data_IF_914342013158
#
_entry.id   IF_914342013158
#
_cell.length_a   1.000
_cell.length_b   1.000
_cell.length_c   1.000
_cell.angle_alpha   90.00
_cell.angle_beta   90.00
_cell.angle_gamma   90.00
#
_symmetry.space_group_name_H-M   'P 1'
#
loop_
_entity.id
_entity.type
_entity.pdbx_description
1 polymer ?
#
# COMPACT_ATOMS: atom_id res chain seq x y z
N UNK A 1 20.50 12.00 0.09
CA UNK A 1 19.52 11.45 0.04
C UNK A 1 19.60 11.48 1.97
N UNK A 2 18.34 12.17 2.91
CA UNK A 2 18.25 11.99 4.15
C UNK A 2 17.80 10.47 4.25
N UNK A 3 17.91 10.19 5.70
CA UNK A 3 17.29 8.35 6.40
C UNK A 3 16.17 8.74 5.77
N UNK A 4 15.17 7.31 5.26
CA UNK A 4 13.68 7.51 5.87
C UNK A 4 13.48 6.43 6.80
N UNK A 5 13.50 6.21 8.19
CA UNK A 5 13.12 5.45 8.89
C UNK A 5 11.75 4.25 8.65
N UNK A 6 11.74 3.55 8.58
CA UNK A 6 10.74 2.35 8.69
C UNK A 6 10.07 1.94 9.87
N UNK A 7 8.28 2.49 10.35
CA UNK A 7 7.95 2.14 11.42
C UNK A 7 6.55 0.92 11.28
N UNK A 8 6.54 -0.10 12.11
CA UNK A 8 5.27 -0.60 12.20
C UNK A 8 4.41 -0.50 12.51
N UNK A 9 3.17 -0.02 12.13
CA UNK A 9 1.75 0.79 12.28
C UNK A 9 1.23 0.18 14.00
N UNK A 10 1.70 -0.15 14.28
CA UNK A 10 0.94 -1.29 15.55
C UNK A 10 2.25 -1.62 16.91
N UNK A 11 3.77 -0.18 17.30
CA UNK A 11 4.17 -0.87 17.94
C UNK A 11 4.27 0.58 18.78
N UNK A 12 3.96 0.69 19.89
CA UNK A 12 4.27 1.72 21.28
C UNK A 12 4.27 0.38 22.41
N UNK A 13 5.29 0.95 23.47
CA UNK A 13 7.25 0.43 23.74
C UNK A 13 6.92 -0.56 24.25
N UNK A 14 7.67 -1.86 24.15
CA UNK A 14 8.70 -2.63 25.07
C UNK A 14 9.14 -4.02 24.63
N UNK A 15 10.27 -3.54 24.15
CA UNK A 15 10.96 -4.90 23.69
C UNK A 15 12.46 -4.81 23.53
N UNK A 16 13.24 -4.81 23.81
CA UNK A 16 14.78 -5.00 23.38
C UNK A 16 15.11 -6.26 22.66
N UNK A 17 15.55 -6.49 21.57
CA UNK A 17 16.35 -7.80 21.69
C UNK A 17 17.56 -7.63 19.93
N UNK A 18 18.45 -7.29 19.81
CA UNK A 18 19.60 -8.27 19.36
C UNK A 18 19.58 -8.86 18.29
N UNK A 19 20.79 -7.58 17.21
CA UNK A 19 20.99 -8.18 15.78
C UNK A 19 21.03 -9.76 15.41
N UNK A 20 20.54 -10.42 14.67
CA UNK A 20 21.21 -11.74 14.37
C UNK A 20 21.29 -11.62 12.56
N UNK A 21 22.19 -10.72 11.68
CA UNK A 21 22.25 -11.08 10.60
C UNK A 21 22.21 -12.61 10.04
N UNK A 22 21.15 -12.09 9.12
CA UNK A 22 20.67 -13.91 8.29
C UNK A 22 21.10 -13.42 7.09
N UNK A 23 21.45 -14.96 6.92
CA UNK A 23 22.32 -15.02 5.04
C UNK A 23 21.70 -16.15 4.54
N UNK A 24 20.72 -15.38 3.24
CA UNK A 24 20.38 -16.80 2.71
C UNK A 24 21.26 -17.53 1.78
N UNK A 25 21.25 -18.91 1.46
CA UNK A 25 22.13 -19.61 0.87
C UNK A 25 21.82 -19.34 -0.92
N UNK A 26 22.97 -19.35 -1.66
CA UNK A 26 22.95 -19.34 -3.08
C UNK A 26 22.59 -20.68 -3.76
N UNK A 27 21.27 -20.67 -4.19
CA UNK A 27 21.04 -21.66 -5.61
C UNK A 27 21.10 -21.61 -6.65
N UNK A 28 21.98 -22.65 -6.95
CA UNK A 28 22.54 -22.35 -8.39
C UNK A 28 21.72 -23.53 -9.51
N UNK A 29 20.90 -22.98 -10.33
CA UNK A 29 19.83 -23.45 -11.27
C UNK A 29 20.76 -23.89 -12.63
N UNK A 30 20.77 -25.39 -12.39
CA UNK A 30 20.62 -25.99 -14.28
C UNK A 30 20.10 -25.44 -14.97
N UNK A 31 20.49 -24.92 -16.30
CA UNK A 31 19.67 -24.55 -17.18
C UNK A 31 19.73 -25.88 -18.27
N UNK A 32 18.71 -26.61 -18.65
CA UNK A 32 18.51 -27.64 -19.66
C UNK A 32 17.91 -26.85 -20.54
N UNK A 33 18.29 -26.98 -21.82
CA UNK A 33 17.87 -26.15 -23.40
C UNK A 33 17.01 -27.17 -23.63
N UNK A 34 15.99 -27.62 -23.99
CA UNK A 34 15.11 -28.25 -24.86
C UNK A 34 14.18 -27.42 -26.00
N UNK A 35 15.07 -28.08 -27.23
CA UNK A 35 14.81 -27.22 -28.61
C UNK A 35 13.41 -27.13 -29.37
N UNK A 36 13.03 -26.40 -30.08
CA UNK A 36 11.82 -26.33 -30.39
C UNK A 36 12.01 -27.12 -32.06
N UNK A 37 10.78 -27.78 -32.29
CA UNK A 37 10.99 -28.03 -33.90
C UNK A 37 8.94 -28.26 -34.42
N UNK A 38 8.69 -27.88 -34.68
CA UNK A 38 7.40 -28.60 -35.85
C UNK A 38 5.67 -28.01 -34.93
N UNK A 39 5.21 -26.97 -35.57
CA UNK A 39 4.68 -26.90 -36.81
C UNK A 39 3.05 -27.36 -37.41
N UNK A 40 1.94 -26.86 -37.41
CA UNK A 40 0.89 -27.13 -38.30
C UNK A 40 0.07 -25.76 -37.52
N UNK A 41 -0.67 -25.56 -38.95
CA UNK A 41 -1.73 -24.64 -39.17
C UNK A 41 -3.09 -25.17 -39.09
N UNK A 42 -4.08 -24.61 -37.87
CA UNK A 42 -4.96 -24.73 -37.71
C UNK A 42 -6.32 -23.78 -37.45
N UNK A 43 -7.05 -23.55 -38.37
CA UNK A 43 -8.06 -22.56 -38.38
C UNK A 43 -8.98 -22.56 -37.15
N UNK A 44 -9.09 -21.46 -36.43
CA UNK A 44 -10.29 -20.99 -35.90
C UNK A 44 -11.09 -20.08 -35.54
N UNK A 45 -12.07 -19.75 -35.73
CA UNK A 45 -13.28 -18.78 -36.13
C UNK A 45 -12.91 -18.13 -34.41
N UNK A 46 -12.37 -16.82 -34.77
CA UNK A 46 -12.15 -15.93 -33.66
C UNK A 46 -13.63 -15.29 -33.09
N UNK A 47 -14.39 -16.25 -31.80
CA UNK A 47 -15.29 -15.78 -30.97
C UNK A 47 -14.89 -14.07 -30.60
N UNK A 48 -15.78 -13.61 -30.65
CA UNK A 48 -15.69 -11.59 -30.14
C UNK A 48 -15.65 -11.95 -28.61
N UNK A 49 -14.20 -10.95 -28.36
CA UNK A 49 -14.16 -11.13 -26.74
C UNK A 49 -15.35 -10.74 -25.99
N UNK A 50 -15.65 -11.06 -25.13
CA UNK A 50 -16.98 -10.74 -24.42
C UNK A 50 -16.27 -9.67 -23.64
N UNK A 51 -17.40 -9.21 -23.48
CA UNK A 51 -17.33 -7.30 -23.02
C UNK A 51 -16.77 -7.75 -21.80
N UNK A 52 -15.89 -6.82 -21.64
CA UNK A 52 -15.53 -6.77 -20.41
C UNK A 52 -16.55 -6.30 -19.38
N UNK A 53 -16.75 -6.31 -17.61
CA UNK A 53 -17.70 -6.01 -17.13
C UNK A 53 -17.28 -4.36 -16.87
N UNK A 54 -18.54 -3.86 -17.35
CA UNK A 54 -18.50 -2.40 -16.81
C UNK A 54 -17.63 -2.28 -15.69
N UNK A 55 -16.95 -1.42 -15.25
CA UNK A 55 -16.29 -1.29 -13.91
C UNK A 55 -17.92 -0.65 -12.99
N UNK A 56 -18.06 -1.29 -11.77
CA UNK A 56 -18.67 -0.42 -10.78
C UNK A 56 -17.92 0.25 -9.96
N UNK A 57 -18.69 1.51 -9.48
CA UNK A 57 -18.27 2.60 -9.23
C UNK A 57 -17.88 2.09 -7.54
N UNK A 58 -16.72 1.76 -7.63
CA UNK A 58 -16.34 1.07 -6.23
C UNK A 58 -15.76 2.40 -5.62
N UNK A 59 -15.90 2.07 -4.21
CA UNK A 59 -15.74 3.45 -3.32
C UNK A 59 -13.81 3.72 -3.65
N UNK A 60 -13.31 2.84 -3.88
CA UNK A 60 -11.77 2.80 -4.07
C UNK A 60 -11.25 3.30 -5.70
N UNK A 61 -12.43 3.30 -6.16
CA UNK A 61 -12.48 3.94 -7.80
C UNK A 61 -12.76 5.31 -7.94
N UNK A 62 -13.29 5.91 -6.96
CA UNK A 62 -13.72 6.97 -6.93
C UNK A 62 -13.29 8.10 -5.54
N UNK A 63 -12.15 7.54 -4.71
CA UNK A 63 -11.67 8.10 -3.69
C UNK A 63 -10.18 7.36 -3.52
N UNK A 64 -9.93 6.97 -4.68
CA UNK A 64 -8.77 6.13 -4.67
C UNK A 64 -7.97 6.20 -6.12
N UNK A 65 -6.92 6.71 -6.42
CA UNK A 65 -5.72 6.52 -7.46
C UNK A 65 -4.90 5.32 -7.75
N UNK A 66 -5.38 4.41 -8.29
CA UNK A 66 -4.31 3.12 -8.92
C UNK A 66 -2.81 2.96 -8.99
N UNK A 67 -1.92 3.19 -7.88
CA UNK A 67 -0.48 3.51 -8.78
C UNK A 67 -0.33 2.11 -9.56
N UNK A 68 -0.71 1.34 -9.50
CA UNK A 68 -0.49 0.13 -9.93
C UNK A 68 -0.39 0.17 -11.55
N UNK A 69 -1.62 1.09 -12.09
CA UNK A 69 -1.93 0.86 -13.81
C UNK A 69 -0.85 1.91 -14.22
N UNK A 70 -0.52 2.91 -13.12
CA UNK A 70 0.32 4.39 -14.00
C UNK A 70 1.99 3.80 -13.60
N UNK A 71 2.01 2.59 -12.81
CA UNK A 71 3.53 2.07 -12.69
C UNK A 71 4.27 1.84 -13.76
N UNK A 72 3.85 1.21 -14.83
CA UNK A 72 4.88 1.22 -16.24
C UNK A 72 4.89 2.68 -16.83
N UNK A 73 4.54 3.43 -16.89
CA UNK A 73 4.45 4.98 -17.17
C UNK A 73 5.41 6.17 -16.54
N UNK A 74 5.41 5.59 -15.07
CA UNK A 74 6.53 6.14 -14.31
C UNK A 74 7.97 5.76 -14.04
N UNK A 75 8.78 6.92 -14.29
CA UNK A 75 10.53 6.46 -13.87
C UNK A 75 10.52 5.89 -12.91
N UNK A 76 11.61 4.89 -13.61
CA UNK A 76 12.01 3.69 -12.47
C UNK A 76 12.78 4.68 -10.88
N UNK A 77 12.06 4.29 -9.82
CA UNK A 77 12.70 5.16 -8.36
C UNK A 77 14.03 4.22 -8.33
N UNK A 78 14.71 4.95 -7.90
CA UNK A 78 16.93 4.92 -7.85
C UNK A 78 16.90 4.75 -6.58
N UNK A 79 17.98 4.04 -6.17
CA UNK A 79 18.55 3.90 -4.87
C UNK A 79 17.35 4.16 -3.19
N UNK A 80 16.08 3.32 -3.62
CA UNK A 80 15.41 3.27 -2.25
C UNK A 80 14.65 1.73 -2.37
N UNK A 81 15.59 0.98 -3.08
CA UNK A 81 15.41 -0.50 -3.40
C UNK A 81 15.32 -1.09 -1.58
N UNK A 82 16.38 -0.77 -0.76
CA UNK A 82 16.48 -1.18 0.47
C UNK A 82 15.00 -0.99 1.27
N UNK A 83 14.87 0.76 1.16
CA UNK A 83 13.68 1.12 1.93
C UNK A 83 12.06 0.37 1.24
N UNK A 84 11.95 -0.06 -0.12
CA UNK A 84 10.96 -0.53 -0.91
C UNK A 84 11.06 -2.38 -0.13
N UNK A 85 11.84 -3.11 -0.54
CA UNK A 85 12.29 -4.66 0.25
C UNK A 85 11.54 -4.75 1.94
N UNK A 86 12.07 -3.41 2.57
CA UNK A 86 11.73 -3.15 3.84
C UNK A 86 10.06 -3.33 3.90
N UNK A 87 9.52 -2.74 3.61
CA UNK A 87 8.11 -1.95 2.80
C UNK A 87 7.38 -3.94 2.54
N UNK A 88 8.07 -4.24 1.55
CA UNK A 88 7.84 -5.44 1.18
C UNK A 88 7.69 -6.79 2.06
N UNK A 89 8.78 -6.78 2.96
CA UNK A 89 8.77 -7.53 4.33
C UNK A 89 7.64 -7.12 5.47
N UNK A 90 7.06 -5.86 5.44
CA UNK A 90 6.33 -5.36 6.47
C UNK A 90 4.74 -6.29 5.79
N UNK A 91 4.88 -5.69 5.05
CA UNK A 91 3.09 -6.10 3.88
C UNK A 91 3.25 -7.65 4.49
N UNK A 92 3.91 -8.32 4.09
CA UNK A 92 3.68 -9.96 3.39
C UNK A 92 3.16 -10.63 5.09
N UNK A 93 3.73 -9.88 6.62
CA UNK A 93 3.15 -10.64 7.82
C UNK A 93 1.53 -10.68 7.79
N UNK A 94 1.84 -12.13 8.72
CA UNK A 94 0.06 -12.38 9.25
C UNK A 94 -0.59 -10.62 9.98
N UNK A 95 0.03 -10.29 10.81
CA UNK A 95 -0.30 -9.62 11.59
C UNK A 95 0.20 -8.48 11.97
N UNK A 96 -0.01 -6.85 12.18
CA UNK A 96 0.75 -6.04 11.80
C UNK A 96 1.32 -4.92 10.47
N UNK A 97 0.34 -5.72 9.58
CA UNK A 97 1.11 -5.98 7.92
C UNK A 97 1.07 -4.45 7.22
N UNK A 98 1.37 -3.61 8.30
CA UNK A 98 1.05 -1.97 7.78
C UNK A 98 2.36 -1.46 8.22
N UNK A 99 2.93 -0.87 7.38
CA UNK A 99 4.38 0.19 7.21
C UNK A 99 4.10 1.33 7.12
N UNK A 100 4.89 2.29 7.72
CA UNK A 100 4.84 3.62 8.21
C UNK A 100 6.26 4.23 7.57
N UNK A 101 6.28 5.18 6.47
CA UNK A 101 7.43 5.87 5.92
C UNK A 101 7.60 7.22 6.61
N UNK A 102 8.58 7.28 7.57
CA UNK A 102 8.63 8.69 8.58
C UNK A 102 9.72 9.22 7.91
N UNK A 103 10.08 10.48 7.65
CA UNK A 103 10.87 11.26 7.24
C UNK A 103 10.47 12.79 7.22
N UNK A 104 11.58 13.45 6.55
CA UNK A 104 11.31 14.76 6.47
C UNK A 104 10.28 15.06 5.11
N UNK A 105 9.48 16.33 5.09
CA UNK A 105 8.93 16.24 3.72
C UNK A 105 9.75 16.68 2.48
N UNK A 106 9.34 16.41 1.34
CA UNK A 106 9.96 15.91 0.01
C UNK A 106 11.06 14.70 -0.38
N UNK A 107 11.55 14.26 0.68
CA UNK A 107 12.42 13.29 0.57
C UNK A 107 12.01 11.93 -0.88
N UNK A 108 10.80 12.02 -0.54
CA UNK A 108 10.14 10.99 -1.77
C UNK A 108 9.90 9.43 -0.75
N UNK A 109 8.36 10.29 -0.40
CA UNK A 109 7.93 8.41 0.69
C UNK A 109 6.36 8.27 -0.51
N UNK A 110 6.45 9.02 -1.19
CA UNK A 110 5.45 8.76 -2.38
C UNK A 110 6.30 8.27 -3.72
N UNK A 111 7.53 8.24 -4.10
CA UNK A 111 8.22 7.53 -4.91
C UNK A 111 8.57 6.03 -3.98
N UNK A 112 8.62 5.73 -2.91
CA UNK A 112 9.01 4.24 -1.99
C UNK A 112 7.42 3.72 -2.65
N UNK A 113 6.25 4.42 -2.22
CA UNK A 113 5.01 3.70 -2.45
C UNK A 113 4.84 3.38 -4.07
N UNK A 114 5.46 4.19 -5.21
CA UNK A 114 4.96 4.05 -6.86
C UNK A 114 6.47 3.54 -6.85
N UNK A 115 7.39 2.85 -6.75
CA UNK A 115 8.54 2.00 -6.71
C UNK A 115 7.72 0.29 -6.32
N UNK A 116 7.12 0.59 -5.03
CA UNK A 116 6.59 -0.42 -4.70
C UNK A 116 5.14 -0.74 -5.38
N UNK A 117 4.46 -0.15 -6.12
CA UNK A 117 3.46 -0.60 -7.13
C UNK A 117 4.18 -0.86 -8.27
N UNK A 118 4.84 -0.73 -8.89
CA UNK A 118 6.24 -0.91 -9.87
C UNK A 118 6.77 -2.46 -9.83
N UNK A 119 7.22 -2.72 -8.51
CA UNK A 119 7.78 -4.37 -8.34
C UNK A 119 6.58 -4.87 -8.04
N UNK A 120 5.38 -5.15 -7.97
CA UNK A 120 4.44 -5.86 -8.07
C UNK A 120 3.63 -5.86 -8.91
N UNK A 121 3.76 -4.79 -9.94
CA UNK A 121 3.29 -4.64 -11.19
C UNK A 121 4.23 -5.91 -12.33
N UNK A 122 5.31 -5.60 -11.77
CA UNK A 122 6.60 -6.41 -12.73
C UNK A 122 6.99 -7.80 -12.14
N UNK A 123 5.89 -8.04 -10.97
CA UNK A 123 6.01 -9.47 -10.29
C UNK A 123 7.70 -9.83 -9.45
N UNK A 124 7.91 -9.04 -9.40
CA UNK A 124 9.14 -8.45 -8.42
C UNK A 124 8.93 -8.82 -6.79
N UNK A 125 7.83 -9.30 -6.23
CA UNK A 125 7.38 -9.71 -5.15
C UNK A 125 7.08 -10.84 -4.70
N UNK A 126 7.12 -11.34 -3.43
CA UNK A 126 6.71 -12.23 -2.80
C UNK A 126 5.23 -13.06 -3.11
N UNK A 127 4.67 -14.06 -3.61
CA UNK A 127 3.51 -14.37 -3.74
C UNK A 127 2.38 -13.76 -2.56
N UNK A 128 2.87 -13.42 -1.77
CA UNK A 128 1.58 -12.88 -0.67
C UNK A 128 1.04 -11.59 -1.55
N UNK A 129 1.97 -10.58 -1.77
CA UNK A 129 1.41 -9.61 -2.76
C UNK A 129 1.56 -9.39 -4.08
N UNK A 130 1.77 -10.92 -4.54
CA UNK A 130 1.62 -11.19 -6.24
C UNK A 130 -0.29 -10.70 -6.41
N UNK A 131 0.29 -10.01 -7.71
CA UNK A 131 -1.59 -9.47 -8.36
C UNK A 131 -1.73 -8.06 -7.02
N UNK A 132 -1.13 -8.41 -6.51
CA UNK A 132 -1.68 -6.64 -5.54
C UNK A 132 -1.93 -5.81 -6.32
N UNK A 133 -3.11 -4.32 -5.59
CA UNK A 133 -2.60 -3.44 -6.42
C UNK A 133 -2.80 -2.61 -5.12
N UNK A 134 -1.38 -1.42 -5.55
CA UNK A 134 -1.51 -0.29 -4.54
C UNK A 134 -1.93 1.08 -5.08
N UNK A 135 -3.26 1.30 -4.37
CA UNK A 135 -4.23 2.48 -4.17
C UNK A 135 -3.83 3.55 -3.16
N UNK A 136 -3.32 4.71 -4.11
CA UNK A 136 -3.56 5.98 -2.91
C UNK A 136 -5.02 6.27 -2.82
N UNK A 137 -4.57 6.73 -1.89
CA UNK A 137 -5.94 7.21 -0.96
C UNK A 137 -6.06 8.65 -0.54
N UNK A 138 -7.15 9.38 -1.37
CA UNK A 138 -7.56 11.05 -1.34
C UNK A 138 -8.16 11.14 -0.29
N UNK A 139 -8.07 11.91 0.53
CA UNK A 139 -8.29 12.53 1.54
C UNK A 139 -8.82 13.65 1.31
N UNK A 140 -8.22 14.38 0.28
CA UNK A 140 -8.95 15.42 -0.13
C UNK A 140 -10.22 15.41 -0.82
N UNK A 141 -10.53 14.77 -1.77
CA UNK A 141 -11.37 14.29 -2.38
C UNK A 141 -12.83 13.75 -1.61
N UNK A 142 -12.06 13.00 -0.15
CA UNK A 142 -13.39 12.53 0.14
C UNK A 142 -14.04 13.40 1.40
N UNK A 143 -13.26 14.89 1.72
CA UNK A 143 -13.55 15.58 2.65
C UNK A 143 -14.29 16.95 1.57
N UNK A 144 -13.87 17.18 0.59
CA UNK A 144 -14.65 18.10 -0.17
C UNK A 144 -15.90 17.59 -0.99
N UNK A 145 -16.49 18.17 -0.94
CA UNK A 145 -18.16 18.27 -1.17
C UNK A 145 -18.91 17.76 0.04
N UNK A 146 -18.37 17.26 1.35
CA UNK A 146 -19.12 17.01 2.72
C UNK A 146 -19.53 18.08 3.40
N UNK A 147 -20.61 18.52 3.54
CA UNK A 147 -21.06 19.57 4.53
C UNK A 147 -21.25 18.79 5.95
N UNK A 148 -21.19 18.04 5.79
CA UNK A 148 -21.84 16.91 7.26
C UNK A 148 -20.67 15.67 7.57
N UNK A 149 -19.93 15.85 8.57
CA UNK A 149 -18.53 14.82 9.11
C UNK A 149 -19.22 13.27 9.04
N UNK A 150 -20.22 12.67 8.87
CA UNK A 150 -20.45 11.55 8.88
C UNK A 150 -20.70 11.34 7.65
N UNK A 151 -20.64 12.24 6.30
CA UNK A 151 -20.46 11.53 5.17
C UNK A 151 -18.79 10.91 4.88
N UNK A 152 -18.14 12.26 5.73
CA UNK A 152 -16.44 11.35 5.49
C UNK A 152 -16.15 10.07 5.98
N UNK A 153 -16.82 9.79 7.24
CA UNK A 153 -17.02 8.63 8.19
C UNK A 153 -17.40 7.52 6.97
N UNK A 154 -18.42 7.62 6.73
CA UNK A 154 -18.88 6.77 5.50
C UNK A 154 -18.04 6.34 4.32
N UNK A 155 -18.13 7.34 3.94
CA UNK A 155 -16.99 7.18 2.39
C UNK A 155 -15.77 6.70 2.93
N UNK A 156 -15.46 6.59 3.97
CA UNK A 156 -14.00 5.92 5.16
C UNK A 156 -14.09 4.59 5.15
N UNK A 157 -15.70 4.47 5.71
CA UNK A 157 -16.06 2.81 5.99
C UNK A 157 -15.83 2.36 4.33
N UNK A 158 -16.71 2.35 3.76
CA UNK A 158 -16.89 2.18 2.41
C UNK A 158 -15.44 1.59 1.40
N UNK A 159 -14.48 2.71 2.39
CA UNK A 159 -12.96 2.24 1.25
C UNK A 159 -12.42 0.91 2.23
N UNK A 160 -12.59 0.94 3.27
CA UNK A 160 -11.90 0.06 4.10
C UNK A 160 -12.84 -1.19 4.23
N UNK A 161 -13.88 -0.87 4.02
CA UNK A 161 -14.76 -2.47 3.49
C UNK A 161 -14.37 -2.95 2.61
N UNK A 162 -13.83 -2.28 1.33
CA UNK A 162 -14.11 -2.67 0.24
C UNK A 162 -12.15 -3.44 0.16
N UNK A 163 -11.52 -2.58 0.98
CA UNK A 163 -10.02 -3.01 1.13
C UNK A 163 -9.74 -4.54 1.94
N UNK A 164 -10.66 -4.49 2.95
CA UNK A 164 -11.02 -6.07 3.56
C UNK A 164 -11.44 -6.81 2.64
N UNK A 165 -12.31 -6.44 2.07
CA UNK A 165 -13.03 -8.00 0.70
C UNK A 165 -12.42 -8.24 0.12
N UNK A 166 -11.25 -7.34 -0.44
CA UNK A 166 -9.87 -7.71 -1.29
C UNK A 166 -9.45 -8.56 -0.89
N UNK A 167 -9.55 -8.63 0.50
CA UNK A 167 -8.46 -10.47 1.36
C UNK A 167 -7.07 -10.04 0.56
N UNK A 168 -6.60 -8.89 1.23
CA UNK A 168 -5.20 -8.43 1.07
C UNK A 168 -4.69 -7.72 -0.03
N UNK A 169 -5.44 -8.42 -1.37
CA UNK A 169 -4.86 -8.21 -3.09
C UNK A 169 -5.33 -6.40 -3.01
N UNK A 170 -5.28 -5.55 -1.52
CA UNK A 170 -5.22 -4.16 -1.82
C UNK A 170 -4.31 -3.95 -0.88
N UNK A 171 -3.58 -2.60 -1.46
CA UNK A 171 -2.65 -1.88 -0.58
C UNK A 171 -2.96 -0.25 -0.79
N UNK A 172 -3.11 0.06 0.98
CA UNK A 172 -3.93 1.43 0.89
C UNK A 172 -2.66 2.11 0.77
N UNK A 173 -2.93 3.35 0.44
CA UNK A 173 -1.32 4.01 0.40
C UNK A 173 -2.11 5.63 0.89
N UNK A 174 -1.17 6.24 1.95
CA UNK A 174 -2.00 7.29 3.05
C UNK A 174 -1.02 8.01 2.81
N UNK A 175 -0.66 9.54 2.00
CA UNK A 175 0.22 10.37 2.37
C UNK A 175 0.12 11.17 3.87
N UNK A 176 -0.95 11.75 3.81
CA UNK A 176 -1.38 12.32 5.02
C UNK A 176 -2.06 11.65 6.06
N UNK A 177 -1.26 10.48 6.51
CA UNK A 177 -2.06 9.69 7.61
C UNK A 177 -2.58 10.74 8.93
N UNK A 178 -1.98 11.68 9.00
CA UNK A 178 -2.53 12.60 10.24
C UNK A 178 -3.49 13.37 10.18
N UNK A 179 -4.00 13.23 9.12
CA UNK A 179 -5.53 13.89 8.31
C UNK A 179 -6.44 13.09 9.06
N UNK A 180 -6.19 11.65 8.97
CA UNK A 180 -6.76 11.08 10.21
C UNK A 180 -7.01 10.79 11.59
N UNK A 181 -5.70 10.77 11.98
CA UNK A 181 -5.51 11.07 13.08
C UNK A 181 -5.45 12.55 13.81
N UNK A 182 -6.25 13.57 13.41
CA UNK A 182 -6.12 14.69 13.79
C UNK A 182 -5.72 14.94 15.59
N UNK A 183 -4.93 15.83 16.01
CA UNK A 183 -4.20 16.32 16.99
C UNK A 183 -5.35 16.93 18.04
N UNK A 184 -5.71 15.59 18.66
CA UNK A 184 -7.23 16.12 19.95
C UNK A 184 -6.90 17.48 20.43
N UNK A 185 -7.94 18.09 20.61
CA UNK A 185 -8.41 19.81 21.54
C UNK A 185 -7.64 20.65 19.99
N UNK A 186 -9.02 21.07 19.05
CA UNK A 186 -9.82 22.14 19.33
C UNK A 186 -10.72 22.38 18.37
N UNK A 187 -11.45 22.98 19.50
CA UNK A 187 -13.41 22.72 19.63
C UNK A 187 -13.66 23.26 18.09
N UNK A 188 -14.02 22.60 17.11
CA UNK A 188 -14.83 22.28 16.23
C UNK A 188 -14.21 21.72 14.54
N UNK A 189 -13.08 20.85 14.50
CA UNK A 189 -12.10 20.52 13.52
C UNK A 189 -11.98 19.27 13.32
N UNK A 190 -11.37 18.58 14.14
CA UNK A 190 -10.75 17.26 13.96
C UNK A 190 -11.41 16.03 13.67
N UNK A 191 -11.51 15.52 12.22
CA UNK A 191 -11.92 14.37 11.59
C UNK A 191 -11.51 13.05 12.26
N UNK A 192 -11.83 12.56 12.86
CA UNK A 192 -11.39 10.95 14.19
C UNK A 192 -11.74 9.92 13.39
N UNK A 193 -10.88 10.04 11.93
CA UNK A 193 -10.75 8.41 10.88
C UNK A 193 -10.21 7.45 11.70
N UNK A 194 -8.90 7.99 13.03
CA UNK A 194 -8.40 6.75 13.34
C UNK A 194 -9.29 5.66 14.01
N UNK A 195 -10.76 6.10 14.38
CA UNK A 195 -10.89 4.96 15.74
C UNK A 195 -11.54 3.71 14.72
N UNK A 196 -12.03 4.17 13.05
CA UNK A 196 -12.11 3.68 12.00
C UNK A 196 -11.34 2.75 11.40
N UNK A 197 -9.74 2.90 11.79
CA UNK A 197 -9.17 2.33 10.93
C UNK A 197 -8.26 1.33 11.92
N UNK A 198 -7.84 1.59 13.12
CA UNK A 198 -7.35 1.12 14.34
C UNK A 198 -7.98 -0.46 14.11
N UNK A 199 -9.42 -0.81 14.12
CA UNK A 199 -9.73 -2.20 14.29
C UNK A 199 -9.39 -3.14 13.35
N UNK A 200 -9.31 -2.55 11.91
CA UNK A 200 -9.14 -3.13 10.66
C UNK A 200 -7.62 -3.53 10.15
N UNK A 201 -6.55 -2.38 11.03
CA UNK A 201 -5.25 -2.39 11.23
C UNK A 201 -4.51 -3.51 11.92
N UNK A 202 -5.26 -3.68 13.68
CA UNK A 202 -4.88 -4.26 14.43
C UNK A 202 -5.21 -5.71 14.35
N UNK A 203 -6.29 -6.06 13.55
CA UNK A 203 -6.70 -7.59 13.01
C UNK A 203 -5.38 -7.93 11.52
N UNK A 204 -4.72 -7.12 11.13
CA UNK A 204 -4.10 -6.92 9.37
C UNK A 204 -5.13 -7.25 8.60
N UNK A 205 -6.53 -7.12 8.68
CA UNK A 205 -7.34 -7.19 7.81
C UNK A 205 -7.26 -6.32 6.19
N UNK A 206 -6.66 -5.07 6.62
CA UNK A 206 -5.95 -4.50 5.48
C UNK A 206 -4.43 -4.26 5.43
N UNK A 207 -3.70 -3.77 4.44
CA UNK A 207 -2.58 -3.70 4.46
C UNK A 207 -2.69 -2.07 4.04
N UNK A 208 -1.75 -1.20 4.23
CA UNK A 208 -0.91 0.11 4.58
C UNK A 208 -0.22 0.11 4.56
N UNK A 209 0.32 1.58 4.03
CA UNK A 209 1.76 1.88 3.92
C UNK A 209 0.99 3.56 4.13
N UNK A 210 1.74 3.88 5.34
CA UNK A 210 1.39 5.48 5.44
C UNK A 210 2.65 6.25 5.01
N UNK A 211 2.70 7.54 5.26
CA UNK A 211 3.66 8.32 4.86
C UNK A 211 3.92 9.65 5.95
N UNK A 212 3.66 9.68 7.08
CA UNK A 212 3.75 10.88 8.00
C UNK A 212 5.13 11.82 7.90
N UNK A 213 5.08 12.91 8.13
CA UNK A 213 5.87 13.59 8.62
C UNK A 213 6.82 13.28 9.74
N UNK A 214 7.94 13.72 9.90
CA UNK A 214 8.51 13.30 11.21
C UNK A 214 7.87 14.13 12.48
N UNK A 215 7.41 15.72 12.34
CA UNK A 215 6.85 16.39 13.12
C UNK A 215 5.40 15.12 13.75
N UNK A 216 4.48 15.26 12.93
CA UNK A 216 3.52 14.30 13.11
C UNK A 216 3.84 13.03 13.30
N UNK A 217 4.80 12.28 13.06
CA UNK A 217 4.99 10.93 13.80
C UNK A 217 5.13 11.11 15.39
N UNK A 218 6.36 12.02 15.59
CA UNK A 218 6.55 12.50 16.71
C UNK A 218 5.36 12.52 17.59
N UNK A 219 4.38 13.24 17.39
CA UNK A 219 3.23 14.04 18.13
C UNK A 219 2.18 12.97 18.51
N UNK A 220 2.05 11.87 17.49
CA UNK A 220 1.53 10.14 17.53
C UNK A 220 2.31 9.61 18.74
N UNK A 221 3.06 9.25 18.80
CA UNK A 221 4.02 8.83 19.91
C UNK A 221 3.59 9.44 21.48
N UNK A 222 3.69 10.64 21.96
CA UNK A 222 3.36 10.68 22.94
C UNK A 222 2.00 10.97 24.11
N UNK A 223 1.03 9.97 23.37
CA UNK A 223 -0.24 9.91 23.93
C UNK A 223 -0.38 8.12 24.37
#
# INVERSE_FOLDING_TARGET
PSPIDLAAAADAPGGRTSGSVYRPPVVKTRTTLNSSAGGRRGSLVGAAPKAAPTPKETALSTYGRDMTVVAGMTDPVIGRDDEIDRVVCILCRRTKNSALLVGAPGVGKTAIAEGLARRIAGGMVPAALAGARVVEVDLGAMVAGTQYRGMFEQRLKDVIKEAEDADGQVVLFIDEVHMLVGPGKTKGGSMDGANLLKPALARGRIRCVGAPTFDEYRKTQVH
#
